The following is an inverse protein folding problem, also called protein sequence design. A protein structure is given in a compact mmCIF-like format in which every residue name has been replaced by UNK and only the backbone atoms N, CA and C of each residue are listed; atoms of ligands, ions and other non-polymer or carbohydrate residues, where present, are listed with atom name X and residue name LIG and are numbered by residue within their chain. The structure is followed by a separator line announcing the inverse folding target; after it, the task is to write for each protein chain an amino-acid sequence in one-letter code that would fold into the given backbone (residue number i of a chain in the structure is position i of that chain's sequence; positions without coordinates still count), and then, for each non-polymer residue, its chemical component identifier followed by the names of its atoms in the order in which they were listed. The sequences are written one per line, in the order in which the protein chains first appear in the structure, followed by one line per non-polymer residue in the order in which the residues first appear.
data_IF_071852856591
#
_entry.id   IF_071852856591
#
_cell.length_a   1.000
_cell.length_b   1.000
_cell.length_c   1.000
_cell.angle_alpha   90.00
_cell.angle_beta   90.00
_cell.angle_gamma   90.00
#
_symmetry.space_group_name_H-M   'P 1'
#
loop_
_entity.id
_entity.type
_entity.pdbx_description
1 polymer ?
#
# COMPACT_ATOMS: atom_id res chain seq x y z
N UNK A 1 14.56 -14.49 1.80
CA UNK A 1 13.57 -13.02 1.36
C UNK A 1 13.16 -12.39 2.27
N UNK A 2 13.31 -11.05 2.34
CA UNK A 2 12.97 -10.10 3.44
C UNK A 2 11.44 -10.17 3.41
N UNK A 3 11.07 -9.38 4.22
CA UNK A 3 10.04 -8.79 4.22
C UNK A 3 9.61 -7.86 3.01
N UNK A 4 10.48 -6.94 3.34
CA UNK A 4 10.73 -5.96 1.86
C UNK A 4 10.87 -6.78 0.94
N UNK A 5 11.35 -7.40 0.16
CA UNK A 5 11.05 -8.12 -0.93
C UNK A 5 9.67 -8.68 -1.18
N UNK A 6 9.06 -9.45 -0.35
CA UNK A 6 7.72 -9.76 -0.15
C UNK A 6 6.64 -8.84 -0.38
N UNK A 7 7.04 -7.48 0.04
CA UNK A 7 6.06 -6.12 -0.22
C UNK A 7 6.05 -5.73 -1.68
N UNK A 8 7.47 -6.05 -1.88
CA UNK A 8 7.79 -5.62 -3.49
C UNK A 8 7.30 -6.24 -4.44
N UNK A 9 7.26 -7.87 -4.11
CA UNK A 9 6.77 -8.57 -4.85
C UNK A 9 4.92 -8.78 -5.20
N UNK A 10 4.55 -8.29 -4.25
CA UNK A 10 2.92 -8.29 -4.11
C UNK A 10 2.36 -7.07 -5.34
N UNK A 11 3.30 -6.02 -4.71
CA UNK A 11 2.98 -4.95 -5.64
C UNK A 11 3.21 -4.93 -7.37
N UNK A 12 4.64 -5.86 -7.84
CA UNK A 12 5.13 -6.23 -8.87
C UNK A 12 3.83 -6.72 -10.01
N UNK A 13 2.60 -7.46 -9.63
CA UNK A 13 1.62 -8.02 -9.99
C UNK A 13 0.64 -6.91 -10.01
N UNK A 14 0.44 -6.04 -9.90
CA UNK A 14 -0.14 -5.33 -10.13
C UNK A 14 0.19 -3.85 -11.17
N UNK A 15 1.50 -3.55 -11.35
CA UNK A 15 2.13 -3.04 -12.45
C UNK A 15 2.06 -1.81 -12.30
N UNK A 16 0.84 -0.87 -11.80
CA UNK A 16 0.73 0.77 -11.90
C UNK A 16 1.43 1.16 -10.41
N UNK A 17 1.25 0.50 -9.33
CA UNK A 17 1.59 0.83 -8.06
C UNK A 17 3.52 0.39 -7.49
N UNK A 18 4.17 1.45 -7.26
CA UNK A 18 4.90 1.48 -6.97
C UNK A 18 5.59 1.74 -5.43
N UNK A 19 6.79 0.88 -4.82
CA UNK A 19 7.07 0.97 -3.16
C UNK A 19 7.98 1.68 -3.12
N UNK A 20 7.96 3.47 -3.37
CA UNK A 20 8.85 4.36 -2.70
C UNK A 20 10.04 4.49 -1.49
N UNK A 21 9.36 3.46 -0.59
CA UNK A 21 9.95 3.76 0.86
C UNK A 21 9.42 2.41 1.17
N UNK A 22 10.18 1.66 2.60
CA UNK A 22 10.04 0.84 3.31
C UNK A 22 10.64 1.47 4.62
N UNK A 23 9.91 1.85 5.58
CA UNK A 23 10.64 1.93 7.23
C UNK A 23 9.62 0.95 8.02
N UNK A 24 10.68 0.23 8.33
CA UNK A 24 10.08 -1.32 9.20
C UNK A 24 10.40 -0.43 11.01
N UNK A 25 11.02 0.84 11.27
CA UNK A 25 11.13 1.21 12.53
C UNK A 25 10.12 1.59 12.51
N UNK A 26 9.37 2.79 11.94
CA UNK A 26 7.91 3.47 11.75
C UNK A 26 6.44 2.34 11.67
N UNK A 27 6.98 1.23 11.19
CA UNK A 27 6.16 0.48 11.10
C UNK A 27 5.30 0.68 9.66
N UNK A 28 5.82 1.79 8.83
CA UNK A 28 5.12 2.23 7.65
C UNK A 28 5.75 1.86 6.52
N UNK A 29 4.56 1.91 5.24
CA UNK A 29 5.85 1.85 3.77
C UNK A 29 5.18 2.94 3.19
N UNK A 30 5.62 3.65 2.37
CA UNK A 30 5.61 4.48 1.19
C UNK A 30 4.80 4.30 -0.32
N UNK A 31 3.57 4.39 -0.23
CA UNK A 31 3.11 3.55 -1.64
C UNK A 31 2.96 4.49 -2.99
N UNK A 32 3.62 4.80 -4.22
CA UNK A 32 2.80 5.89 -5.12
C UNK A 32 2.06 4.75 -5.74
N UNK A 33 0.44 5.20 -6.01
CA UNK A 33 -0.30 4.87 -6.33
C UNK A 33 -0.37 5.43 -7.70
N UNK A 34 -0.90 4.49 -8.75
CA UNK A 34 -1.46 5.15 -10.07
C UNK A 34 -1.65 6.59 -10.65
N UNK A 35 -1.44 7.30 -11.33
CA UNK A 35 -1.97 9.25 -11.43
C UNK A 35 -1.55 9.64 -10.28
N UNK A 36 -1.32 9.49 -9.32
CA UNK A 36 -0.80 10.14 -8.51
C UNK A 36 0.95 10.73 -8.23
N UNK A 37 1.25 11.97 -7.67
CA UNK A 37 2.61 12.73 -8.14
C UNK A 37 3.05 12.57 -6.42
N UNK A 38 2.22 12.10 -5.42
CA UNK A 38 3.17 12.17 -4.02
C UNK A 38 2.94 10.43 -3.31
N UNK A 39 4.05 10.24 -2.83
CA UNK A 39 3.58 8.67 -2.55
C UNK A 39 2.86 9.06 -1.06
N UNK A 40 1.76 8.03 -0.93
CA UNK A 40 1.01 7.65 0.60
C UNK A 40 1.53 7.24 1.18
N UNK A 41 1.32 7.19 2.46
CA UNK A 41 1.92 6.29 3.57
C UNK A 41 0.88 5.50 3.91
N UNK A 42 1.52 4.57 4.23
CA UNK A 42 0.38 2.55 4.83
C UNK A 42 1.56 2.49 5.80
N UNK A 43 0.14 2.68 6.97
CA UNK A 43 0.84 1.92 8.11
C UNK A 43 0.63 0.00 7.83
N UNK A 44 1.56 -0.62 9.39
CA UNK A 44 1.73 -1.39 9.07
C UNK A 44 1.06 -2.05 10.61
N UNK A 45 0.57 -3.40 10.48
CA UNK A 45 0.12 -3.49 11.88
C UNK A 45 0.66 -4.74 11.84
N UNK A 46 1.04 -5.19 12.96
CA UNK A 46 1.68 -6.80 13.74
C UNK A 46 3.06 -7.06 13.35
N UNK A 47 3.30 -7.97 14.39
CA UNK A 47 4.77 -8.67 14.70
C UNK A 47 5.34 -9.33 13.68
N UNK A 48 4.57 -10.35 13.32
CA UNK A 48 5.03 -11.34 11.84
C UNK A 48 4.54 -11.04 10.75
N UNK A 49 5.84 -11.41 9.76
CA UNK A 49 5.53 -10.96 8.45
C UNK A 49 4.08 -11.44 8.09
N UNK A 50 3.16 -12.23 8.50
CA UNK A 50 2.32 -12.71 7.76
C UNK A 50 1.05 -11.82 8.01
N UNK A 51 1.55 -10.99 9.24
CA UNK A 51 0.23 -10.41 10.11
C UNK A 51 0.42 -8.63 9.01
N UNK A 52 1.82 -7.95 8.66
CA UNK A 52 2.43 -7.20 8.01
C UNK A 52 2.07 -7.16 6.70
N UNK A 53 2.19 -8.65 6.36
CA UNK A 53 1.87 -8.57 4.86
C UNK A 53 0.09 -8.16 4.44
N UNK A 54 -0.78 -8.95 5.33
CA UNK A 54 -2.29 -8.73 5.60
C UNK A 54 -2.69 -7.75 5.73
N UNK A 55 -2.48 -6.77 6.73
CA UNK A 55 -1.84 -5.25 6.91
C UNK A 55 -1.86 -4.31 6.17
N UNK A 56 -0.82 -4.75 5.29
CA UNK A 56 -0.20 -3.87 4.03
C UNK A 56 -1.89 -4.08 3.01
N UNK A 57 -2.00 -5.32 2.66
CA UNK A 57 -3.03 -5.42 1.52
C UNK A 57 -4.29 -4.52 2.34
N UNK A 58 -4.75 -5.31 3.34
CA UNK A 58 -6.27 -4.02 3.87
C UNK A 58 -6.13 -3.04 3.77
N UNK A 59 -5.13 -2.07 4.47
CA UNK A 59 -4.32 -0.68 4.20
C UNK A 59 -4.46 -0.29 2.67
N UNK A 60 -3.88 -0.85 1.65
CA UNK A 60 -3.62 -0.31 0.09
C UNK A 60 -5.05 -0.75 -0.44
N UNK A 61 -5.91 -1.82 -0.30
CA UNK A 61 -7.14 -1.99 -0.89
C UNK A 61 -8.59 -0.89 0.00
N UNK A 62 -8.05 -0.52 1.10
CA UNK A 62 -9.57 0.28 1.69
C UNK A 62 -8.61 1.48 1.03
N UNK A 63 -7.62 2.15 0.73
CA UNK A 63 -7.40 3.36 -0.01
C UNK A 63 -7.69 3.33 -1.08
N UNK A 64 -7.68 2.35 -1.84
CA UNK A 64 -8.08 2.73 -3.47
C UNK A 64 -9.53 2.55 -3.84
N UNK A 65 -10.03 1.61 -2.16
CA UNK A 65 -11.56 1.72 -2.31
C UNK A 65 -11.94 3.07 -2.10
N UNK A 66 -11.83 3.95 -1.33
CA UNK A 66 -11.74 5.35 -0.99
C UNK A 66 -11.35 6.27 -1.91
N UNK A 67 -10.43 6.01 -2.88
CA UNK A 67 -10.20 6.70 -4.25
C UNK A 67 -11.42 6.30 -4.86
N UNK A 68 -11.97 5.23 -4.94
CA UNK A 68 -13.05 4.69 -6.47
C UNK A 68 -13.70 5.55 -5.90
N UNK A 69 -14.90 5.38 -4.34
CA UNK A 69 -15.56 5.66 -3.81
C UNK A 69 -15.73 7.41 -4.04
N UNK A 70 -14.53 7.84 -3.72
CA UNK A 70 -14.46 9.18 -4.06
C UNK A 70 -15.08 10.06 -5.52
N UNK A 71 -14.47 8.90 -6.46
CA UNK A 71 -14.45 9.33 -8.11
C UNK A 71 -16.07 8.68 -8.40
N UNK A 72 -16.83 8.17 -7.68
CA UNK A 72 -18.23 7.89 -7.58
C UNK A 72 -19.22 8.93 -7.20
N UNK A 73 -19.21 9.63 -5.97
CA UNK A 73 -19.54 10.23 -5.04
C UNK A 73 -19.33 11.99 -6.18
N UNK A 74 -18.36 12.20 -6.73
CA UNK A 74 -17.75 13.45 -7.53
C UNK A 74 -19.08 13.28 -8.84
N UNK A 75 -19.96 11.96 -9.26
CA UNK A 75 -20.29 11.68 -10.38
C UNK A 75 -22.14 12.34 -10.10
N UNK A 76 -22.36 13.00 -9.28
CA UNK A 76 -23.61 13.82 -8.76
C UNK A 76 -23.71 15.19 -8.80
#
# INVERSE_FOLDING_TARGET
MSIEEKLKELLKESGDIEITEINLQEECVYVLLPYETSAILIDLEGDTDEVIIESFKENVNHRLDDMVNHLNDCKF
#
